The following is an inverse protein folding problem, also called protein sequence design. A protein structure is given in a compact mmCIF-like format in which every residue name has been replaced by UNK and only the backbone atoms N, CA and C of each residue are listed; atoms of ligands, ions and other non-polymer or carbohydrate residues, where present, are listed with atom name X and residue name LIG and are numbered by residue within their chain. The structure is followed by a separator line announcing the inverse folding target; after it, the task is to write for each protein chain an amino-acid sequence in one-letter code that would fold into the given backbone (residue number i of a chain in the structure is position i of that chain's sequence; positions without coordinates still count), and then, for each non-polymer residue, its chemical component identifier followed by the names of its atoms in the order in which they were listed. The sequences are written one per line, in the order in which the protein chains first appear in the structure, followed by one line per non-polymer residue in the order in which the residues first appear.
data_IF_521766830390
#
_entry.id   IF_521766830390
#
_cell.length_a   1.000
_cell.length_b   1.000
_cell.length_c   1.000
_cell.angle_alpha   90.00
_cell.angle_beta   90.00
_cell.angle_gamma   90.00
#
_symmetry.space_group_name_H-M   'P 1'
#
loop_
_entity.id
_entity.type
_entity.pdbx_description
1 polymer ?
#
# COMPACT_ATOMS: atom_id res chain seq x y z
N UNK A 1 -27.67 60.25 -38.31
CA UNK A 1 -26.46 59.86 -38.32
C UNK A 1 -26.51 59.48 -36.56
N UNK A 2 -26.55 58.63 -35.79
CA UNK A 2 -26.72 58.19 -34.51
C UNK A 2 -25.08 57.64 -34.31
N UNK A 3 -24.45 56.93 -33.81
CA UNK A 3 -24.67 57.20 -31.48
C UNK A 3 -23.78 57.74 -31.08
N UNK A 4 -24.10 57.86 -29.81
CA UNK A 4 -23.48 58.61 -28.65
C UNK A 4 -22.96 57.10 -28.05
N UNK A 5 -21.11 57.78 -28.07
CA UNK A 5 -20.38 56.79 -26.73
C UNK A 5 -20.63 57.15 -25.57
N UNK A 6 -21.28 55.88 -25.14
CA UNK A 6 -21.53 55.77 -23.11
C UNK A 6 -21.09 55.17 -23.27
N UNK A 7 -20.04 55.22 -22.44
CA UNK A 7 -18.81 54.25 -21.26
C UNK A 7 -19.67 54.16 -19.68
N UNK A 8 -19.68 53.17 -19.65
CA UNK A 8 -19.98 52.50 -18.18
C UNK A 8 -19.31 51.37 -17.77
N UNK A 9 -18.63 52.06 -16.20
CA UNK A 9 -17.58 50.82 -15.92
C UNK A 9 -18.13 49.87 -15.51
N UNK A 10 -18.01 48.89 -16.11
CA UNK A 10 -18.26 47.47 -15.42
C UNK A 10 -17.66 47.18 -13.96
N UNK A 11 -18.13 46.73 -13.36
CA UNK A 11 -18.25 46.59 -11.43
C UNK A 11 -17.30 44.83 -11.99
N UNK A 12 -16.44 45.20 -11.36
CA UNK A 12 -15.67 43.55 -11.20
C UNK A 12 -16.26 42.89 -9.96
N UNK A 13 -17.47 42.27 -9.98
CA UNK A 13 -17.93 41.82 -9.14
C UNK A 13 -16.56 40.05 -8.91
N UNK A 14 -15.21 40.52 -7.93
CA UNK A 14 -14.37 39.71 -7.56
C UNK A 14 -15.91 38.96 -6.29
N UNK A 15 -15.82 38.06 -6.97
CA UNK A 15 -16.30 36.41 -6.19
C UNK A 15 -15.15 36.33 -4.84
N UNK A 16 -15.24 36.67 -4.01
CA UNK A 16 -14.26 35.90 -3.09
C UNK A 16 -14.52 34.61 -2.86
N UNK A 17 -14.06 33.21 -3.96
CA UNK A 17 -14.46 32.35 -3.78
C UNK A 17 -14.20 32.30 -1.59
N UNK A 18 -15.04 31.85 -1.35
CA UNK A 18 -14.20 31.13 0.33
C UNK A 18 -14.30 30.43 0.21
N UNK A 19 -12.48 30.29 0.53
CA UNK A 19 -11.35 28.91 0.79
C UNK A 19 -11.75 28.28 1.55
N UNK A 20 -12.89 27.44 1.33
CA UNK A 20 -13.33 26.49 2.09
C UNK A 20 -12.21 25.13 1.85
N UNK A 21 -10.78 25.25 2.55
CA UNK A 21 -10.31 23.82 2.65
C UNK A 21 -11.37 22.85 2.94
N UNK A 22 -11.22 22.26 1.86
CA UNK A 22 -11.91 20.99 1.39
C UNK A 22 -11.13 20.21 2.18
N UNK A 23 -11.20 19.86 3.28
CA UNK A 23 -10.57 18.53 4.37
C UNK A 23 -10.57 17.29 3.82
N UNK A 24 -9.84 17.18 2.35
CA UNK A 24 -10.00 15.80 2.09
C UNK A 24 -9.56 14.54 2.53
N UNK A 25 -10.56 13.79 2.37
CA UNK A 25 -10.55 12.28 3.23
C UNK A 25 -9.72 11.39 2.86
N UNK A 26 -9.17 11.03 4.12
CA UNK A 26 -7.75 9.95 3.29
C UNK A 26 -7.82 8.48 2.66
N UNK A 27 -7.03 8.61 2.12
CA UNK A 27 -7.09 6.23 1.75
C UNK A 27 -5.91 5.85 2.62
N UNK A 28 -6.27 5.21 3.58
CA UNK A 28 -5.31 3.97 4.10
C UNK A 28 -4.90 3.31 2.61
N UNK A 29 -3.39 3.23 2.83
CA UNK A 29 -2.73 2.15 1.96
C UNK A 29 -2.04 1.21 2.64
N UNK A 30 -2.63 -0.04 3.07
CA UNK A 30 -1.68 -1.14 4.35
C UNK A 30 -0.74 -2.17 3.51
N UNK A 31 0.16 -2.01 3.60
CA UNK A 31 1.17 -2.26 3.50
C UNK A 31 1.59 -3.72 3.96
N UNK A 32 2.12 -4.92 3.56
CA UNK A 32 2.44 -6.06 4.13
C UNK A 32 3.53 -6.96 3.99
N UNK A 33 3.27 -7.80 2.96
CA UNK A 33 4.72 -8.32 2.04
C UNK A 33 5.04 -7.77 0.84
N UNK A 34 4.83 -6.73 0.43
CA UNK A 34 4.98 -5.75 -0.87
C UNK A 34 5.42 -4.48 0.15
N UNK A 35 6.47 -4.33 0.39
CA UNK A 35 7.32 -3.43 0.85
C UNK A 35 8.08 -2.49 -0.20
N UNK A 36 7.67 -1.93 -1.00
CA UNK A 36 8.06 -0.84 -1.98
C UNK A 36 6.83 0.04 -2.75
N UNK A 37 7.67 0.98 -2.86
CA UNK A 37 6.82 2.07 -3.61
C UNK A 37 6.46 1.97 -5.32
N UNK A 38 7.45 1.08 -5.89
CA UNK A 38 7.87 0.82 -7.17
C UNK A 38 6.48 -0.17 -7.72
N UNK A 39 6.03 -0.16 -8.56
CA UNK A 39 4.97 -1.03 -9.42
C UNK A 39 3.95 -1.38 -8.20
N UNK A 40 4.07 -0.81 -7.28
CA UNK A 40 2.64 -1.08 -6.20
C UNK A 40 1.09 -0.41 -6.45
N UNK A 41 0.19 -1.50 -7.29
CA UNK A 41 -0.58 -0.39 -7.73
C UNK A 41 -1.63 -0.16 -6.55
N UNK A 42 -2.04 -0.48 -5.32
CA UNK A 42 -2.51 0.14 -4.00
C UNK A 42 -2.20 1.52 -3.82
N UNK A 43 -0.88 1.73 -3.52
CA UNK A 43 -0.30 3.16 -3.66
C UNK A 43 -0.51 4.20 -4.71
N UNK A 44 -0.15 3.45 -5.95
CA UNK A 44 -0.47 4.40 -7.02
C UNK A 44 -1.95 4.69 -7.32
N UNK A 45 -3.02 4.01 -7.19
CA UNK A 45 -4.29 4.02 -6.96
C UNK A 45 -4.68 5.07 -6.04
N UNK A 46 -4.06 4.80 -5.17
CA UNK A 46 -4.49 5.97 -3.90
C UNK A 46 -4.06 7.45 -4.30
N UNK A 47 -2.95 7.10 -4.76
CA UNK A 47 -1.95 8.76 -4.73
C UNK A 47 -2.87 9.50 -6.08
N UNK A 48 -3.29 8.61 -7.63
CA UNK A 48 -4.30 9.22 -8.10
C UNK A 48 -5.76 9.40 -7.59
N UNK A 49 -5.91 9.12 -6.52
CA UNK A 49 -7.34 9.44 -5.97
C UNK A 49 -7.21 11.35 -5.83
N UNK A 50 -6.21 11.67 -5.54
CA UNK A 50 -6.39 13.28 -5.29
C UNK A 50 -6.29 13.43 -3.97
N UNK A 51 -6.92 12.45 -2.75
CA UNK A 51 -7.11 12.58 -1.54
C UNK A 51 -5.17 12.20 -0.80
N UNK A 52 -5.49 12.47 0.38
CA UNK A 52 -4.10 12.72 1.29
C UNK A 52 -3.96 10.82 1.37
N UNK A 53 -2.61 10.14 1.54
CA UNK A 53 -2.80 9.06 1.98
C UNK A 53 -2.19 8.53 3.68
N UNK A 54 -2.97 7.89 4.09
CA UNK A 54 -1.87 6.98 5.11
C UNK A 54 -1.23 6.07 4.51
N UNK A 55 0.07 6.11 4.77
CA UNK A 55 0.66 4.69 4.70
C UNK A 55 0.85 3.69 6.25
N UNK A 56 0.27 2.55 6.21
CA UNK A 56 0.17 1.66 7.23
C UNK A 56 0.59 0.20 7.10
N UNK A 57 1.50 0.21 8.28
CA UNK A 57 1.63 -1.39 8.30
C UNK A 57 1.52 -2.21 9.59
N UNK A 58 1.29 -3.21 9.67
CA UNK A 58 0.15 -3.81 10.65
C UNK A 58 1.00 -5.12 10.93
N UNK A 59 1.74 -6.06 11.94
CA UNK A 59 2.65 -6.48 12.75
C UNK A 59 1.03 -7.74 13.41
N UNK A 60 0.82 -8.28 11.90
CA UNK A 60 -0.24 -9.17 12.55
C UNK A 60 -0.07 -10.37 13.67
N UNK A 61 -1.03 -10.71 14.57
CA UNK A 61 -0.60 -12.10 15.27
C UNK A 61 -0.26 -13.13 14.19
N UNK A 62 0.36 -14.32 14.08
CA UNK A 62 0.78 -15.39 13.72
C UNK A 62 -0.06 -16.31 13.08
N UNK A 63 -0.94 -16.22 13.80
CA UNK A 63 -2.50 -17.09 13.43
C UNK A 63 -3.17 -16.04 12.06
N UNK A 64 -3.12 -15.30 11.75
CA UNK A 64 -4.16 -13.92 11.25
C UNK A 64 -3.81 -13.53 9.52
N UNK A 65 -3.18 -15.20 9.08
CA UNK A 65 -2.96 -15.71 7.93
C UNK A 65 -1.60 -15.41 7.23
N UNK A 66 -1.14 -13.95 7.79
CA UNK A 66 0.60 -13.78 7.28
C UNK A 66 1.67 -14.85 7.64
N UNK A 67 1.57 -15.74 8.49
CA UNK A 67 2.06 -16.67 8.48
C UNK A 67 3.13 -16.36 9.84
N UNK A 68 3.16 -17.43 10.75
CA UNK A 68 4.85 -16.53 11.61
C UNK A 68 5.45 -16.61 11.19
N UNK A 69 5.94 -15.04 11.69
CA UNK A 69 7.46 -14.86 10.87
C UNK A 69 8.24 -15.20 12.03
N UNK A 70 9.63 -15.96 11.01
CA UNK A 70 11.10 -16.43 11.62
C UNK A 70 11.87 -15.94 11.92
N UNK A 71 12.68 -15.92 12.91
CA UNK A 71 13.92 -14.79 13.21
C UNK A 71 14.48 -14.51 11.82
N UNK A 72 15.04 -15.17 10.80
CA UNK A 72 15.64 -14.83 9.99
C UNK A 72 15.07 -13.75 9.25
N UNK A 73 13.46 -14.22 8.89
CA UNK A 73 12.50 -13.51 8.27
C UNK A 73 12.23 -12.03 9.35
N UNK A 74 12.40 -11.71 10.31
CA UNK A 74 12.20 -10.75 11.21
C UNK A 74 13.53 -9.90 11.35
N UNK A 75 14.83 -10.75 11.21
CA UNK A 75 15.60 -9.67 11.15
C UNK A 75 15.93 -8.92 9.78
N UNK A 76 15.25 -9.61 8.48
CA UNK A 76 15.13 -8.81 7.31
C UNK A 76 13.95 -7.94 7.30
N UNK A 77 12.79 -8.21 8.06
CA UNK A 77 11.60 -7.32 7.91
C UNK A 77 11.91 -6.07 8.76
N UNK A 78 12.42 -6.08 9.93
CA UNK A 78 13.32 -4.98 10.15
C UNK A 78 14.13 -4.14 9.50
N UNK A 79 14.94 -4.40 8.76
CA UNK A 79 15.56 -3.78 8.01
C UNK A 79 14.71 -3.29 6.41
N UNK A 80 13.80 -4.00 6.02
CA UNK A 80 13.07 -3.49 4.98
C UNK A 80 12.19 -2.34 5.26
N UNK A 81 11.45 -2.47 6.60
CA UNK A 81 10.42 -2.01 7.20
C UNK A 81 11.30 -0.21 7.37
N UNK A 82 12.60 -0.21 7.81
CA UNK A 82 13.37 0.72 8.06
C UNK A 82 13.81 1.30 6.65
N UNK A 83 13.67 0.65 5.64
CA UNK A 83 14.20 1.10 4.28
C UNK A 83 13.00 1.77 3.65
N UNK A 84 12.02 1.24 3.64
CA UNK A 84 10.55 1.84 3.42
C UNK A 84 10.22 3.06 4.19
N UNK A 85 10.22 3.06 5.41
CA UNK A 85 10.20 4.02 6.22
C UNK A 85 11.14 5.70 5.61
N UNK A 86 11.91 5.52 5.17
CA UNK A 86 13.23 6.35 4.94
C UNK A 86 12.90 6.72 3.13
N UNK A 87 12.31 5.27 2.73
CA UNK A 87 11.82 6.37 1.23
C UNK A 87 10.56 6.83 0.99
N UNK A 88 9.81 6.40 1.57
CA UNK A 88 8.34 7.45 2.18
C UNK A 88 8.43 8.58 2.85
N UNK A 89 9.43 9.00 3.88
CA UNK A 89 10.01 10.15 3.99
C UNK A 89 10.68 11.03 2.99
N UNK A 90 11.34 10.48 2.16
CA UNK A 90 11.63 11.15 1.27
C UNK A 90 10.64 11.41 -0.01
N UNK A 91 9.88 10.83 -0.45
CA UNK A 91 8.23 11.33 -0.94
C UNK A 91 7.14 11.88 0.20
N UNK A 92 7.40 12.32 1.36
CA UNK A 92 6.51 13.35 1.88
C UNK A 92 5.59 12.65 2.90
N UNK A 93 5.98 11.39 3.28
CA UNK A 93 5.01 10.35 4.05
C UNK A 93 5.72 9.72 4.70
N UNK A 94 4.91 9.03 6.05
CA UNK A 94 5.48 8.58 7.15
C UNK A 94 4.88 6.89 6.95
N UNK A 95 5.45 6.38 7.25
CA UNK A 95 5.64 4.90 7.97
C UNK A 95 4.57 4.85 9.11
N UNK A 96 3.37 4.57 9.20
CA UNK A 96 2.35 4.17 10.15
C UNK A 96 2.61 2.71 10.57
N UNK A 97 3.30 2.75 11.87
CA UNK A 97 3.47 1.24 12.24
C UNK A 97 2.45 0.79 13.35
N UNK A 98 1.35 -0.11 13.59
CA UNK A 98 0.84 -0.97 14.14
C UNK A 98 1.11 -2.68 14.77
N UNK A 99 0.79 -3.29 15.93
CA UNK A 99 0.42 -4.71 15.82
C UNK A 99 -0.36 -4.61 16.39
N UNK A 100 -1.35 -6.06 15.82
CA UNK A 100 -2.34 -6.90 16.45
C UNK A 100 -3.45 -6.88 15.77
N UNK A 101 -5.07 -7.20 15.75
CA UNK A 101 -5.68 -7.48 15.37
C UNK A 101 -6.00 -6.82 13.93
N UNK A 102 -5.99 -6.81 12.79
CA UNK A 102 -5.80 -5.88 11.42
C UNK A 102 -7.24 -4.93 11.16
N UNK A 103 -8.55 -5.73 11.94
CA UNK A 103 -9.64 -5.45 11.66
C UNK A 103 -9.53 -3.86 13.03
N UNK A 104 -9.48 -4.37 13.82
CA UNK A 104 -9.52 -3.59 14.70
C UNK A 104 -8.63 -2.27 14.85
N UNK A 105 -7.25 -2.41 14.24
CA UNK A 105 -6.63 -1.09 13.95
C UNK A 105 -7.01 -0.47 13.03
N UNK A 106 -7.94 -0.75 11.92
CA UNK A 106 -8.00 -0.39 10.26
C UNK A 106 -9.55 0.32 11.39
N UNK A 107 -10.07 -0.24 11.91
CA UNK A 107 -11.55 0.32 12.19
C UNK A 107 -11.10 1.42 13.56
N UNK A 108 -9.95 1.28 14.04
CA UNK A 108 -9.91 2.50 14.94
C UNK A 108 -8.69 3.51 14.17
N UNK A 109 -8.29 3.35 13.40
CA UNK A 109 -7.37 4.42 12.17
C UNK A 109 -8.57 5.11 11.58
N UNK A 110 -9.54 4.09 10.82
CA UNK A 110 -10.71 5.08 9.98
C UNK A 110 -11.37 5.91 11.25
N UNK A 111 -11.70 5.43 12.15
CA UNK A 111 -12.11 6.34 13.46
C UNK A 111 -11.64 7.79 13.54
N UNK A 112 -9.96 7.55 13.78
CA UNK A 112 -9.28 8.38 14.33
C UNK A 112 -9.41 9.51 12.71
N UNK A 113 -8.80 9.19 11.79
CA UNK A 113 -9.03 9.77 10.41
C UNK A 113 -9.79 10.29 9.46
N UNK A 114 -10.62 9.73 9.82
CA UNK A 114 -11.79 9.82 9.24
C UNK A 114 -11.70 9.56 7.69
N UNK A 115 -10.80 8.26 7.82
CA UNK A 115 -10.48 7.78 5.87
C UNK A 115 -11.89 7.24 5.78
N UNK A 116 -12.08 6.99 4.49
CA UNK A 116 -13.31 6.65 3.78
C UNK A 116 -13.29 5.45 2.86
N UNK A 117 -11.97 5.09 2.46
CA UNK A 117 -11.23 4.04 1.61
C UNK A 117 -10.00 3.63 2.20
N UNK A 118 -10.15 1.75 2.02
CA UNK A 118 -8.61 1.34 2.87
C UNK A 118 -8.47 0.56 1.40
N UNK A 119 -6.91 0.49 0.58
CA UNK A 119 -6.19 -0.34 -0.30
C UNK A 119 -5.55 -0.57 0.05
N UNK A 120 -4.84 -2.28 -0.87
CA UNK A 120 -4.16 -2.79 -0.51
C UNK A 120 -3.82 -3.83 -1.64
N UNK A 121 -2.72 -4.32 -1.87
CA UNK A 121 -2.12 -5.65 -2.98
C UNK A 121 -2.84 -6.91 -2.42
N UNK A 122 -3.14 -7.84 -3.14
CA UNK A 122 -3.62 -8.92 -2.50
C UNK A 122 -2.83 -10.19 -2.53
N UNK A 123 -3.15 -11.29 -1.37
CA UNK A 123 -2.09 -11.91 -0.93
C UNK A 123 -3.04 -13.51 -1.85
N UNK A 124 -2.54 -14.65 -1.86
CA UNK A 124 -2.95 -15.35 -2.44
C UNK A 124 -2.82 -16.59 -1.58
N UNK A 125 -2.76 -17.01 -0.36
CA UNK A 125 -2.77 -17.45 0.73
C UNK A 125 -4.09 -18.01 0.74
N UNK A 126 -4.30 -19.47 0.89
CA UNK A 126 -6.01 -19.46 1.61
C UNK A 126 -6.47 -18.62 2.49
N UNK A 127 -5.80 -19.00 3.93
CA UNK A 127 -5.83 -18.32 5.51
C UNK A 127 -5.90 -16.63 5.16
N UNK A 128 -5.08 -15.90 4.66
CA UNK A 128 -4.79 -14.15 4.25
C UNK A 128 -6.05 -14.08 3.03
N UNK A 129 -6.76 -14.75 2.15
CA UNK A 129 -7.88 -14.36 1.40
C UNK A 129 -8.95 -14.33 2.59
N UNK A 130 -9.33 -15.49 3.28
CA UNK A 130 -10.22 -15.55 4.76
C UNK A 130 -10.18 -14.31 4.90
N UNK A 131 -9.11 -13.75 6.00
CA UNK A 131 -9.17 -12.83 6.56
C UNK A 131 -9.56 -11.44 5.62
N UNK A 132 -8.82 -10.64 4.71
CA UNK A 132 -8.88 -10.15 3.84
C UNK A 132 -10.62 -10.47 3.46
N UNK A 133 -11.03 -11.19 2.76
CA UNK A 133 -12.73 -11.23 2.92
C UNK A 133 -13.70 -10.70 3.61
N UNK A 134 -13.09 -11.49 4.96
CA UNK A 134 -13.74 -11.18 5.95
C UNK A 134 -14.09 -9.53 6.21
N UNK A 135 -12.74 -8.65 6.55
CA UNK A 135 -12.26 -7.51 6.34
C UNK A 135 -13.17 -6.37 5.43
N UNK A 136 -12.95 -6.98 4.04
CA UNK A 136 -13.42 -6.21 3.40
C UNK A 136 -15.03 -6.39 3.17
N UNK A 137 -15.50 -7.14 3.94
CA UNK A 137 -17.42 -7.28 3.95
C UNK A 137 -17.83 -6.56 5.29
N UNK A 138 -16.60 -6.67 6.40
CA UNK A 138 -17.20 -5.76 7.36
C UNK A 138 -17.14 -4.04 6.87
N UNK A 139 -16.11 -3.86 6.48
CA UNK A 139 -15.44 -2.38 6.07
C UNK A 139 -16.67 -1.84 4.77
N UNK A 140 -17.02 -2.65 3.99
CA UNK A 140 -18.32 -2.28 2.97
C UNK A 140 -19.46 -2.11 3.75
N UNK A 141 -20.01 -2.84 4.48
CA UNK A 141 -20.72 -3.06 5.38
C UNK A 141 -21.10 -1.46 5.79
N UNK A 142 -20.17 -1.28 6.45
CA UNK A 142 -19.93 0.52 6.97
C UNK A 142 -20.12 1.49 5.77
N UNK A 143 -20.16 1.32 4.33
CA UNK A 143 -19.84 2.44 3.80
C UNK A 143 -18.54 2.81 3.73
N UNK A 144 -17.22 1.67 3.83
CA UNK A 144 -16.12 2.27 4.19
C UNK A 144 -15.51 1.74 2.63
N UNK A 145 -14.46 2.28 1.43
CA UNK A 145 -14.74 2.43 0.20
C UNK A 145 -13.08 1.03 0.04
N UNK A 146 -13.38 -0.24 -0.16
CA UNK A 146 -12.32 -1.30 -0.10
C UNK A 146 -11.56 -1.40 -1.61
N UNK A 147 -10.54 -1.54 -1.78
CA UNK A 147 -9.77 -2.32 -3.31
C UNK A 147 -8.85 -2.84 -2.90
N UNK A 148 -8.56 -4.07 -3.40
CA UNK A 148 -7.83 -5.07 -3.69
C UNK A 148 -7.51 -5.28 -4.87
N UNK A 149 -5.51 -5.37 -4.99
CA UNK A 149 -5.14 -4.79 -6.44
C UNK A 149 -3.96 -6.27 -6.78
N UNK A 150 -4.25 -6.42 -7.80
CA UNK A 150 -2.59 -7.37 -8.19
C UNK A 150 -1.20 -7.10 -7.81
N UNK A 151 -0.19 -7.48 -7.61
CA UNK A 151 0.87 -7.23 -7.04
C UNK A 151 1.91 -7.85 -6.97
N UNK A 152 1.43 -9.14 -6.39
CA UNK A 152 2.64 -10.22 -6.01
C UNK A 152 3.41 -11.21 -6.99
N UNK A 153 2.25 -11.44 -8.10
CA UNK A 153 2.15 -12.79 -8.48
C UNK A 153 2.34 -11.98 -9.78
N UNK A 154 2.80 -12.67 -11.27
CA UNK A 154 2.84 -12.07 -12.92
C UNK A 154 1.51 -12.25 -13.35
N UNK A 155 0.95 -13.16 -12.70
CA UNK A 155 -0.47 -13.36 -13.36
C UNK A 155 -1.73 -14.01 -12.40
N UNK A 156 -2.92 -13.96 -12.40
CA UNK A 156 -4.28 -14.03 -12.20
C UNK A 156 -4.24 -15.56 -11.17
N UNK A 157 -4.12 -16.35 -10.40
CA UNK A 157 -4.25 -17.87 -10.51
C UNK A 157 -5.94 -18.32 -11.08
N UNK A 158 -7.00 -17.46 -10.46
CA UNK A 158 -7.89 -17.73 -10.93
C UNK A 158 -8.50 -17.70 -12.76
N UNK A 159 -7.18 -16.58 -13.44
CA UNK A 159 -7.83 -16.49 -14.79
C UNK A 159 -6.99 -17.50 -15.49
N UNK A 160 -5.89 -18.51 -15.62
CA UNK A 160 -5.30 -19.10 -16.13
C UNK A 160 -5.51 -20.79 -15.87
N UNK A 161 -6.02 -21.47 -16.59
CA UNK A 161 -6.51 -22.66 -17.04
C UNK A 161 -6.27 -23.58 -17.93
N UNK A 162 -6.29 -24.73 -17.77
CA UNK A 162 -6.02 -26.01 -18.92
C UNK A 162 -7.11 -25.69 -20.19
N UNK A 163 -6.79 -26.07 -21.33
CA UNK A 163 -8.13 -26.06 -22.31
C UNK A 163 -9.64 -26.60 -21.92
N UNK A 164 -9.43 -27.52 -20.33
CA UNK A 164 -10.97 -27.66 -20.38
C UNK A 164 -11.37 -27.28 -19.27
N UNK A 165 -10.51 -26.20 -18.44
CA UNK A 165 -11.17 -25.35 -17.91
C UNK A 165 -10.35 -25.48 -16.50
N UNK A 166 -9.63 -26.69 -16.21
CA UNK A 166 -9.04 -26.67 -14.89
C UNK A 166 -8.22 -26.35 -14.58
N UNK A 167 -7.44 -26.37 -13.22
CA UNK A 167 -6.64 -25.57 -12.75
C UNK A 167 -4.95 -27.00 -13.14
N UNK A 168 -3.65 -26.18 -13.45
CA UNK A 168 -2.81 -27.06 -13.64
C UNK A 168 -1.77 -28.11 -12.75
N UNK A 169 -1.48 -28.53 -13.39
CA UNK A 169 -1.14 -29.53 -12.25
C UNK A 169 0.23 -30.04 -12.58
N UNK A 170 0.69 -29.68 -13.31
CA UNK A 170 1.94 -30.02 -14.28
C UNK A 170 2.64 -28.49 -14.77
N UNK A 171 3.92 -28.32 -14.35
CA UNK A 171 4.65 -27.13 -14.36
C UNK A 171 4.70 -26.57 -16.30
N UNK A 172 5.10 -27.44 -16.96
CA UNK A 172 5.75 -27.77 -17.93
C UNK A 172 4.67 -26.61 -18.99
N UNK A 173 3.30 -27.21 -18.89
CA UNK A 173 2.07 -27.17 -19.56
C UNK A 173 1.12 -25.76 -18.78
N UNK A 174 1.95 -25.53 -17.79
CA UNK A 174 1.00 -23.85 -17.22
C UNK A 174 2.51 -23.12 -17.54
N UNK A 175 3.38 -23.12 -17.82
CA UNK A 175 4.72 -22.22 -18.21
C UNK A 175 4.33 -21.77 -19.63
N UNK A 176 3.88 -22.62 -20.26
CA UNK A 176 3.87 -22.27 -22.14
C UNK A 176 2.50 -21.81 -21.92
N UNK A 177 1.71 -21.98 -21.15
CA UNK A 177 0.31 -21.20 -21.53
C UNK A 177 0.75 -19.75 -20.79
N UNK A 178 1.26 -19.44 -19.90
CA UNK A 178 1.86 -18.52 -19.33
C UNK A 178 2.51 -17.48 -20.11
N UNK A 179 3.54 -17.92 -21.05
CA UNK A 179 4.15 -17.19 -22.21
C UNK A 179 3.01 -16.91 -22.98
N UNK A 180 2.62 -17.63 -23.89
CA UNK A 180 1.23 -17.93 -24.70
C UNK A 180 0.33 -16.89 -24.49
N UNK A 181 0.44 -16.27 -23.20
CA UNK A 181 -0.51 -15.15 -22.70
C UNK A 181 -0.13 -14.16 -22.80
N UNK A 182 1.23 -13.60 -23.53
CA UNK A 182 1.75 -12.03 -23.76
C UNK A 182 2.44 -11.57 -22.65
N UNK A 183 2.81 -10.38 -22.98
CA UNK A 183 3.92 -10.06 -21.56
C UNK A 183 2.70 -9.62 -20.58
N UNK A 184 3.57 -9.55 -19.29
CA UNK A 184 2.32 -8.47 -18.53
C UNK A 184 2.67 -7.09 -18.57
N UNK A 185 1.73 -6.39 -17.61
CA UNK A 185 1.54 -5.09 -17.90
C UNK A 185 2.98 -4.45 -16.99
N UNK A 186 3.20 -3.36 -18.15
CA UNK A 186 4.52 -3.11 -17.34
C UNK A 186 4.81 -2.17 -16.48
N UNK A 187 5.34 -2.18 -15.35
CA UNK A 187 5.43 -1.75 -14.10
C UNK A 187 5.29 -0.32 -13.84
N UNK A 188 4.74 -0.26 -12.95
CA UNK A 188 4.08 1.49 -12.52
C UNK A 188 5.51 2.15 -11.93
N UNK A 189 5.59 3.13 -12.28
CA UNK A 189 6.90 3.95 -11.42
C UNK A 189 6.27 4.55 -10.07
N UNK A 190 6.93 4.66 -9.33
CA UNK A 190 7.07 5.12 -7.99
C UNK A 190 6.33 6.46 -7.96
N UNK A 191 5.35 6.81 -7.33
CA UNK A 191 4.76 8.00 -6.90
C UNK A 191 5.90 8.79 -6.93
N UNK A 192 5.88 10.29 -7.33
CA UNK A 192 7.28 11.55 -7.48
C UNK A 192 7.11 12.05 -6.17
N UNK A 193 5.55 12.28 -5.69
CA UNK A 193 4.88 12.80 -4.07
C UNK A 193 3.54 11.72 -3.91
N UNK A 194 4.52 11.86 -1.91
CA UNK A 194 2.49 11.39 -1.52
C UNK A 194 2.17 12.52 -0.65
N UNK A 195 0.95 13.02 -0.83
CA UNK A 195 0.07 13.61 -0.04
C UNK A 195 -0.01 13.22 1.56
N UNK A 196 0.52 13.54 2.35
CA UNK A 196 0.13 12.96 3.27
C UNK A 196 -1.05 13.62 4.59
N UNK A 197 -1.73 13.49 5.09
CA UNK A 197 -2.92 14.58 6.26
C UNK A 197 -2.23 15.46 6.51
N UNK A 198 -2.74 16.48 7.13
CA UNK A 198 -2.25 17.13 7.87
C UNK A 198 -2.22 16.49 9.73
N UNK A 199 -3.45 15.72 9.39
CA UNK A 199 -3.15 15.33 11.45
C UNK A 199 -1.93 14.17 11.25
N UNK A 200 -1.54 14.48 12.12
CA UNK A 200 -0.66 12.76 12.62
C UNK A 200 -1.45 11.67 13.48
N UNK A 201 -0.73 10.38 13.34
CA UNK A 201 -1.06 9.02 14.15
C UNK A 201 -0.10 9.12 14.58
N UNK A 202 -0.46 8.49 16.42
CA UNK A 202 0.47 7.89 16.80
C UNK A 202 1.08 6.48 16.05
N UNK A 203 2.10 6.35 16.39
CA UNK A 203 2.86 5.07 15.67
C UNK A 203 3.88 4.32 16.60
N UNK A 204 3.58 2.67 16.33
CA UNK A 204 4.77 2.25 17.02
C UNK A 204 6.11 2.58 16.21
N UNK A 205 7.26 2.03 17.90
CA UNK A 205 8.93 2.57 17.15
C UNK A 205 8.86 1.07 16.61
N UNK A 206 9.43 0.57 15.66
CA UNK A 206 9.96 -0.38 14.80
C UNK A 206 11.07 -1.47 15.86
N UNK A 207 11.99 -0.51 16.95
CA UNK A 207 12.92 -1.18 17.58
C UNK A 207 12.41 -2.19 18.77
N UNK A 208 10.93 -1.67 19.69
CA UNK A 208 10.13 -2.02 19.77
C UNK A 208 9.33 -3.71 19.87
N UNK A 209 9.53 -3.56 18.47
CA UNK A 209 9.08 -4.54 17.89
C UNK A 209 10.22 -6.21 18.25
N UNK A 210 11.24 -5.84 18.38
CA UNK A 210 12.16 -7.13 19.22
C UNK A 210 12.99 -7.54 17.78
N UNK A 211 12.68 -7.32 16.48
CA UNK A 211 12.45 -7.96 15.43
C UNK A 211 14.21 -8.35 15.07
N UNK A 212 15.04 -7.70 15.80
CA UNK A 212 16.61 -8.12 15.56
C UNK A 212 17.30 -8.87 16.80
N UNK A 213 18.07 -9.84 16.78
CA UNK A 213 18.56 -10.78 17.56
C UNK A 213 19.78 -9.77 18.55
N UNK A 214 19.72 -9.65 19.68
CA UNK A 214 20.36 -9.11 20.41
C UNK A 214 21.44 -9.85 21.12
N UNK A 215 21.64 -10.57 21.62
CA UNK A 215 22.91 -11.66 22.81
C UNK A 215 22.72 -13.14 22.43
N UNK A 216 23.54 -13.69 21.63
CA UNK A 216 24.31 -13.14 20.74
C UNK A 216 23.72 -12.49 19.17
N UNK A 217 24.15 -12.10 19.17
CA UNK A 217 23.66 -11.45 17.52
C UNK A 217 24.23 -12.39 16.47
N UNK A 218 23.50 -13.35 16.32
CA UNK A 218 23.40 -14.57 15.08
C UNK A 218 23.60 -14.22 13.85
N UNK A 219 22.20 -13.14 13.75
CA UNK A 219 23.06 -12.23 11.97
C UNK A 219 23.73 -11.28 12.19
N UNK A 220 24.63 -10.95 12.58
CA UNK A 220 26.16 -10.13 12.43
C UNK A 220 26.47 -10.45 11.08
N UNK A 221 26.61 -11.56 10.46
CA UNK A 221 27.02 -12.01 9.04
C UNK A 221 26.08 -11.51 8.14
N UNK A 222 25.14 -11.17 8.13
CA UNK A 222 24.13 -11.28 7.60
C UNK A 222 24.34 -9.44 6.58
N UNK A 223 24.13 -8.62 7.42
CA UNK A 223 25.56 -7.27 6.31
C UNK A 223 26.10 -7.54 5.48
N UNK A 224 26.69 -8.32 5.74
CA UNK A 224 28.08 -8.82 4.26
C UNK A 224 27.51 -9.74 3.30
N UNK A 225 26.61 -9.71 3.41
CA UNK A 225 25.79 -10.54 2.21
C UNK A 225 24.44 -9.97 1.72
N UNK A 226 23.84 -9.34 2.77
CA UNK A 226 22.16 -8.90 2.25
C UNK A 226 22.30 -7.42 2.96
N UNK A 227 21.88 -7.09 1.82
CA UNK A 227 21.05 -5.57 2.31
C UNK A 227 19.47 -5.28 2.28
N UNK A 228 18.39 -5.70 2.99
CA UNK A 228 16.89 -5.63 2.73
C UNK A 228 16.70 -4.54 2.56
N UNK A 229 15.77 -3.91 1.39
CA UNK A 229 14.84 -2.85 1.34
C UNK A 229 14.83 -3.09 -0.49
N UNK A 230 13.87 -2.21 -0.88
CA UNK A 230 13.60 -1.89 -2.56
C UNK A 230 14.64 -1.42 -3.16
N UNK A 231 15.56 -0.26 -2.68
CA UNK A 231 16.63 0.39 -3.75
C UNK A 231 17.96 -0.85 -3.53
N UNK A 232 18.07 -1.86 -2.65
CA UNK A 232 18.66 -2.70 -2.84
C UNK A 232 18.08 -3.68 -3.71
N UNK A 233 17.34 -4.48 -4.10
CA UNK A 233 16.53 -5.77 -4.68
C UNK A 233 16.72 -4.80 -5.89
N UNK A 234 16.13 -3.81 -6.71
CA UNK A 234 16.55 -2.94 -8.27
C UNK A 234 18.28 -3.09 -8.44
N UNK A 235 18.83 -2.83 -7.22
CA UNK A 235 20.44 -3.10 -7.44
C UNK A 235 21.17 -1.96 -8.14
N UNK A 236 22.26 -1.56 -8.07
CA UNK A 236 23.19 -0.26 -9.02
C UNK A 236 22.32 -0.47 -10.17
N UNK A 237 21.74 1.05 -10.44
CA UNK A 237 21.62 1.62 -11.61
C UNK A 237 22.58 1.84 -12.43
#
# INVERSE_FOLDING_TARGET
MNFAVYGDPVRWNICMATNQSITSTPVIVWFRKDLRLADHQALWAACNSGQPVIVLYIREPAESGNGALGAAQGWWLHHSLAALAKTLARHGCALLLRSGDARVILDELIAQSGADAVYWNRRYDPRGIKVDSDIKAALAARNIKVRSFPGQLLHEPSRLKTGAGTPYKVYTPFWRSLEASGEPETPLEAPEAIVSPERTFESETLDDWGLLPTTPNWARQFVDVWCPGEAAALGPR
#
